data_IF_149803563115
#
_entry.id   IF_149803563115
#
_cell.length_a   1.000
_cell.length_b   1.000
_cell.length_c   1.000
_cell.angle_alpha   90.00
_cell.angle_beta   90.00
_cell.angle_gamma   90.00
#
_symmetry.space_group_name_H-M   'P 1'
#
loop_
_entity.id
_entity.type
_entity.pdbx_description
1 polymer ?
#
# COMPACT_ATOMS: atom_id res chain seq x y z
N UNK A 1 6.15 11.21 -22.27
CA UNK A 1 5.03 11.14 -21.74
C UNK A 1 5.26 11.26 -20.21
N UNK A 2 4.54 12.37 -19.53
CA UNK A 2 4.55 12.65 -18.39
C UNK A 2 3.90 11.16 -17.63
N UNK A 3 4.35 11.09 -16.28
CA UNK A 3 4.09 9.36 -15.61
C UNK A 3 4.23 9.99 -14.44
N UNK A 4 3.63 9.07 -13.32
CA UNK A 4 3.14 9.22 -11.79
C UNK A 4 4.65 9.54 -11.41
N UNK A 5 6.08 9.12 -11.86
CA UNK A 5 7.16 9.63 -11.27
C UNK A 5 7.71 11.13 -11.49
N UNK A 6 6.79 11.35 -12.80
CA UNK A 6 7.33 12.83 -12.71
C UNK A 6 5.75 13.66 -11.90
N UNK A 7 4.90 13.28 -11.55
CA UNK A 7 4.14 14.39 -10.65
C UNK A 7 4.70 14.24 -9.13
N UNK A 8 5.33 13.10 -8.79
CA UNK A 8 5.63 13.43 -7.28
C UNK A 8 7.19 14.57 -7.58
N UNK A 9 7.77 14.42 -8.63
CA UNK A 9 9.10 15.81 -8.95
C UNK A 9 8.35 17.02 -8.76
N UNK A 10 6.73 17.52 -9.58
CA UNK A 10 6.06 18.45 -9.84
C UNK A 10 5.32 19.27 -8.46
N UNK A 11 5.19 18.19 -7.54
CA UNK A 11 3.84 18.36 -6.95
C UNK A 11 4.75 17.53 -5.07
N UNK A 12 5.47 16.98 -5.42
CA UNK A 12 5.92 16.11 -4.03
C UNK A 12 6.44 17.35 -2.89
N UNK A 13 7.03 18.85 -3.18
CA UNK A 13 7.22 19.66 -2.71
C UNK A 13 5.75 20.40 -1.85
N UNK A 14 4.59 20.02 -2.27
CA UNK A 14 3.49 20.64 -1.90
C UNK A 14 2.68 19.65 -0.82
N UNK A 15 2.44 19.79 0.13
CA UNK A 15 1.76 19.19 1.71
C UNK A 15 0.48 18.88 0.80
N UNK A 16 -0.43 17.93 1.29
CA UNK A 16 -1.91 17.14 1.15
C UNK A 16 -2.36 18.79 1.90
N UNK A 17 -2.21 19.39 3.17
CA UNK A 17 -2.54 20.78 3.26
C UNK A 17 -2.53 22.05 2.64
N UNK A 18 -1.78 22.26 1.81
CA UNK A 18 -1.53 23.30 0.57
C UNK A 18 -2.32 22.96 -0.24
N UNK A 19 -2.13 21.94 -0.77
CA UNK A 19 -2.69 21.24 -2.11
C UNK A 19 -3.91 20.44 -1.66
N UNK A 20 -4.90 20.36 -1.97
CA UNK A 20 -6.25 19.19 -1.42
C UNK A 20 -5.54 17.64 -2.35
N UNK A 21 -6.09 16.71 -1.94
CA UNK A 21 -5.75 15.32 -1.84
C UNK A 21 -6.46 15.27 -3.31
N UNK A 22 -6.13 14.60 -4.56
CA UNK A 22 -6.84 14.20 -5.78
C UNK A 22 -6.63 12.81 -6.46
N UNK A 23 -6.92 12.71 -7.69
CA UNK A 23 -6.95 11.36 -8.01
C UNK A 23 -5.28 10.67 -8.11
N UNK A 24 -4.44 11.42 -8.95
CA UNK A 24 -3.14 10.79 -8.56
C UNK A 24 -2.70 10.63 -7.34
N UNK A 25 -2.51 11.42 -6.83
CA UNK A 25 -2.36 10.90 -5.16
C UNK A 25 -2.86 9.45 -4.58
N UNK A 26 -4.62 9.38 -5.08
CA UNK A 26 -5.06 7.82 -4.85
C UNK A 26 -4.26 7.23 -5.49
N UNK A 27 -4.13 7.10 -6.80
CA UNK A 27 -3.46 6.59 -7.51
C UNK A 27 -1.94 5.86 -6.81
N UNK A 28 -0.90 7.03 -6.29
CA UNK A 28 0.46 6.93 -5.41
C UNK A 28 0.44 5.78 -4.05
N UNK A 29 -0.96 5.95 -3.69
CA UNK A 29 -1.06 5.27 -2.41
C UNK A 29 -2.05 4.17 -2.43
N UNK A 30 -2.30 4.05 -3.74
CA UNK A 30 -2.79 2.66 -3.91
C UNK A 30 -1.34 1.83 -4.24
N UNK A 31 -0.95 2.32 -5.08
CA UNK A 31 0.49 1.62 -5.53
C UNK A 31 1.17 1.11 -4.08
N UNK A 32 1.15 1.98 -3.59
CA UNK A 32 2.40 1.65 -2.35
C UNK A 32 1.91 0.47 -1.00
N UNK A 33 0.83 0.30 -1.49
CA UNK A 33 0.09 -0.93 -0.47
C UNK A 33 1.07 -2.34 -1.43
N UNK A 34 1.35 -2.32 -2.94
CA UNK A 34 2.06 -3.57 -3.30
C UNK A 34 3.33 -4.09 -2.81
N UNK A 35 4.00 -2.73 -2.07
CA UNK A 35 5.09 -3.12 -1.46
C UNK A 35 4.66 -3.65 0.15
N UNK A 36 5.15 -4.55 0.11
CA UNK A 36 5.49 -6.06 1.70
C UNK A 36 6.04 -4.88 2.86
N UNK A 37 5.37 -4.51 3.47
CA UNK A 37 6.12 -3.38 4.96
C UNK A 37 5.76 -3.92 5.85
N UNK A 38 5.67 -6.15 5.75
CA UNK A 38 5.41 -6.59 7.66
C UNK A 38 6.70 -6.52 7.91
N UNK A 39 6.41 -6.14 9.58
CA UNK A 39 7.61 -5.53 10.29
C UNK A 39 8.15 -4.34 10.11
N UNK A 40 7.63 -3.31 9.01
CA UNK A 40 8.09 -2.00 9.18
C UNK A 40 6.40 -0.95 9.01
N UNK A 41 5.29 -1.20 8.96
CA UNK A 41 4.30 -0.97 9.29
C UNK A 41 3.66 -1.50 10.41
N UNK A 42 2.77 -0.67 11.10
CA UNK A 42 1.87 -0.97 12.55
C UNK A 42 0.69 -1.60 12.12
N UNK A 43 0.94 -3.33 12.57
CA UNK A 43 -0.35 -3.83 12.24
C UNK A 43 -1.34 -3.34 12.86
N UNK A 44 -1.46 -2.45 14.35
CA UNK A 44 -2.39 -2.10 14.99
C UNK A 44 -2.98 -0.85 14.87
N UNK A 45 -4.27 -0.37 15.05
CA UNK A 45 -4.47 1.33 15.02
C UNK A 45 -3.86 2.00 15.94
N UNK A 46 -4.15 1.57 17.64
CA UNK A 46 -3.29 2.04 18.39
C UNK A 46 -1.91 1.71 19.09
N UNK A 47 -1.63 1.31 18.44
CA UNK A 47 0.23 1.31 18.36
C UNK A 47 1.06 2.78 18.02
N UNK A 48 2.53 2.60 18.37
CA UNK A 48 3.33 3.45 17.96
C UNK A 48 2.93 3.97 16.00
N UNK A 49 2.93 5.05 16.38
CA UNK A 49 2.73 5.47 14.92
C UNK A 49 3.91 5.55 13.85
N UNK A 50 4.02 5.18 12.92
CA UNK A 50 5.43 4.96 11.91
C UNK A 50 5.00 6.01 10.20
N UNK A 51 5.33 6.48 10.16
CA UNK A 51 5.42 7.35 8.92
C UNK A 51 6.11 6.37 7.95
N UNK A 52 5.61 6.77 6.52
CA UNK A 52 5.66 6.12 5.39
C UNK A 52 7.38 6.46 5.32
N UNK A 53 8.05 7.19 5.46
CA UNK A 53 9.56 7.82 5.44
C UNK A 53 10.46 7.20 6.15
N UNK A 54 9.50 6.65 7.73
CA UNK A 54 10.56 5.36 8.15
C UNK A 54 10.34 4.25 7.91
N UNK A 55 8.97 4.01 7.82
CA UNK A 55 8.65 2.68 7.17
C UNK A 55 9.59 2.30 6.08
N UNK A 56 9.89 3.05 5.23
CA UNK A 56 10.71 3.13 3.79
C UNK A 56 12.17 2.85 4.08
N UNK A 57 12.47 3.54 5.01
CA UNK A 57 14.28 3.58 5.27
C UNK A 57 14.49 2.37 5.98
N UNK A 58 13.35 1.71 7.26
CA UNK A 58 13.58 0.62 7.47
C UNK A 58 13.52 -0.59 6.81
N UNK A 59 12.24 -0.39 5.69
CA UNK A 59 12.42 -1.18 4.89
C UNK A 59 13.56 -1.76 3.75
N UNK A 60 14.31 -0.46 3.27
CA UNK A 60 15.09 -0.62 2.47
C UNK A 60 16.66 -0.90 3.20
N UNK A 61 16.98 -0.50 4.20
CA UNK A 61 17.88 -0.80 5.11
C UNK A 61 17.89 -2.56 5.28
N UNK A 62 16.82 -3.34 5.36
CA UNK A 62 16.78 -4.27 5.20
C UNK A 62 17.00 -5.18 4.35
N UNK A 63 15.92 -4.66 3.00
CA UNK A 63 16.09 -4.99 1.56
C UNK A 63 16.99 -4.17 0.43
N UNK A 64 18.16 -4.31 0.67
CA UNK A 64 18.62 -3.12 -0.66
C UNK A 64 18.66 -3.78 -1.74
N UNK A 65 17.73 -4.84 -2.12
CA UNK A 65 17.38 -5.45 -3.54
C UNK A 65 16.08 -5.91 -3.28
N UNK A 66 15.32 -5.11 -4.20
CA UNK A 66 13.57 -5.45 -3.72
C UNK A 66 13.29 -6.49 -5.36
N UNK A 67 12.81 -7.74 -5.56
CA UNK A 67 12.18 -8.62 -6.07
C UNK A 67 10.46 -7.89 -5.66
N UNK A 68 9.74 -7.81 -7.31
CA UNK A 68 8.82 -7.56 -7.06
C UNK A 68 7.71 -8.98 -7.55
N UNK A 69 8.40 -10.08 -8.03
CA UNK A 69 7.95 -10.79 -8.74
C UNK A 69 7.39 -9.97 -10.35
N UNK A 70 6.56 -11.19 -11.30
CA UNK A 70 6.46 -11.18 -12.64
C UNK A 70 5.18 -10.16 -12.77
N UNK A 71 3.88 -10.15 -11.95
CA UNK A 71 3.10 -9.28 -12.27
C UNK A 71 2.92 -8.25 -11.34
N UNK A 72 3.24 -7.71 -10.53
CA UNK A 72 4.01 -6.35 -9.84
C UNK A 72 5.23 -5.67 -10.60
N UNK A 73 4.82 -4.19 -11.31
CA UNK A 73 6.06 -3.59 -11.95
C UNK A 73 7.26 -3.66 -10.52
N UNK A 74 8.32 -3.60 -11.46
CA UNK A 74 9.84 -3.47 -10.66
C UNK A 74 9.58 -1.47 -10.67
N UNK A 75 9.10 -1.22 -11.28
CA UNK A 75 8.88 0.86 -10.52
C UNK A 75 8.33 0.87 -8.88
N UNK A 76 7.73 0.18 -8.73
CA UNK A 76 6.60 -0.20 -7.15
C UNK A 76 8.28 0.41 -6.09
N UNK A 77 8.74 -0.25 -5.74
CA UNK A 77 9.97 0.33 -4.96
C UNK A 77 10.17 2.15 -5.27
N UNK A 78 10.67 1.86 -6.63
CA UNK A 78 11.26 3.58 -6.76
C UNK A 78 9.97 4.35 -6.55
N UNK A 79 8.70 4.16 -7.20
CA UNK A 79 7.77 5.38 -6.72
C UNK A 79 7.25 5.29 -5.28
N UNK A 80 7.66 4.29 -4.44
CA UNK A 80 7.80 4.18 -2.68
C UNK A 80 8.17 4.75 -1.85
N UNK A 81 9.66 4.85 -2.64
CA UNK A 81 11.25 5.71 -2.13
C UNK A 81 10.54 6.97 -2.67
N UNK A 82 10.64 7.65 -3.67
CA UNK A 82 9.98 8.80 -4.45
C UNK A 82 8.92 9.55 -3.37
N UNK A 83 7.74 8.73 -3.37
CA UNK A 83 6.70 9.12 -2.27
C UNK A 83 7.11 9.68 -1.04
N UNK A 84 8.20 8.49 -0.21
CA UNK A 84 8.21 8.28 1.03
C UNK A 84 9.19 10.02 0.89
N UNK A 85 10.06 10.29 0.08
CA UNK A 85 11.02 11.48 0.58
C UNK A 85 10.20 13.02 -0.02
N UNK A 86 9.05 12.63 -0.32
CA UNK A 86 7.86 14.22 -0.25
C UNK A 86 7.98 14.73 0.94
N UNK A 87 7.29 16.35 1.17
CA UNK A 87 6.40 16.96 2.16
C UNK A 87 5.17 16.19 1.77
N UNK A 88 4.74 15.66 0.74
CA UNK A 88 3.54 15.51 0.38
C UNK A 88 3.23 14.20 1.11
N UNK A 89 3.99 13.51 1.13
CA UNK A 89 3.56 11.69 1.39
C UNK A 89 4.45 11.49 2.42
N UNK A 90 5.58 11.76 2.79
CA UNK A 90 6.25 11.30 3.47
C UNK A 90 6.28 11.20 5.28
N UNK A 91 5.37 12.24 5.37
CA UNK A 91 4.87 12.30 6.50
C UNK A 91 3.74 11.46 6.89
N UNK A 92 2.59 10.89 6.15
CA UNK A 92 1.60 10.04 6.16
C UNK A 92 1.84 9.30 7.10
N UNK A 93 0.98 8.43 8.15
CA UNK A 93 0.84 7.92 9.82
C UNK A 93 0.74 6.25 8.54
N UNK A 94 1.51 5.54 8.59
CA UNK A 94 0.94 4.15 8.63
C UNK A 94 -0.04 3.66 9.87
N UNK A 95 -1.00 2.86 9.66
CA UNK A 95 -2.10 2.35 10.84
C UNK A 95 -2.26 0.62 9.99
N UNK A 96 -2.44 -0.21 10.89
CA UNK A 96 -3.39 -1.41 10.60
C UNK A 96 -2.75 -2.14 9.19
N UNK A 97 -1.76 -2.60 8.85
CA UNK A 97 -1.59 -2.92 8.06
C UNK A 97 -1.50 -4.39 8.26
N UNK A 98 -1.71 -5.44 7.17
CA UNK A 98 -1.96 -6.87 7.29
C UNK A 98 -1.59 -7.17 5.52
N UNK A 99 -0.98 -7.91 5.86
CA UNK A 99 -0.80 -8.89 4.94
C UNK A 99 -0.82 -10.74 5.50
N UNK A 100 -1.72 -11.19 4.17
CA UNK A 100 -2.46 -12.22 4.78
C UNK A 100 -2.68 -13.15 3.93
N UNK A 101 -2.13 -14.08 3.31
CA UNK A 101 -1.55 -15.25 2.44
C UNK A 101 -2.18 -16.27 3.13
N UNK A 102 -3.30 -17.60 2.90
CA UNK A 102 -3.70 -18.41 3.28
C UNK A 102 -3.98 -19.73 2.24
N UNK A 103 -3.40 -20.22 2.16
CA UNK A 103 -3.40 -21.46 1.34
C UNK A 103 -4.63 -22.46 1.36
N UNK A 104 -5.09 -22.45 2.57
CA UNK A 104 -5.98 -23.89 2.80
C UNK A 104 -7.46 -22.63 2.51
N UNK A 105 -7.46 -21.76 2.90
CA UNK A 105 -8.80 -21.15 2.01
C UNK A 105 -8.45 -20.54 0.89
N UNK A 106 -7.40 -20.29 0.20
CA UNK A 106 -7.01 -19.58 -0.92
C UNK A 106 -7.28 -18.21 -1.00
N UNK A 107 -6.64 -17.61 0.30
CA UNK A 107 -7.38 -16.42 0.06
C UNK A 107 -5.79 -15.40 0.35
N UNK A 108 -6.06 -14.60 -0.58
CA UNK A 108 -4.76 -13.29 -0.16
C UNK A 108 -5.50 -11.77 -0.08
N UNK A 109 -4.97 -11.83 1.55
CA UNK A 109 -5.51 -9.91 1.75
C UNK A 109 -4.56 -9.47 2.57
N UNK A 110 -4.44 -7.81 1.41
CA UNK A 110 -3.81 -7.13 2.08
C UNK A 110 -4.07 -5.76 2.26
N UNK A 111 -4.36 -4.81 3.31
CA UNK A 111 -4.79 -3.66 3.67
C UNK A 111 -3.51 -2.43 4.36
N UNK A 112 -4.07 -1.65 3.89
CA UNK A 112 -2.99 -0.46 5.33
C UNK A 112 -3.82 0.78 4.97
N UNK A 113 -3.64 1.45 6.24
CA UNK A 113 -4.86 2.83 6.60
C UNK A 113 -3.25 3.49 6.49
N UNK A 114 -3.66 4.99 6.09
CA UNK A 114 -2.95 5.83 6.34
C UNK A 114 -3.54 6.89 6.45
N UNK A 115 -3.06 7.94 7.91
CA UNK A 115 -3.76 9.33 8.16
C UNK A 115 -3.06 10.02 7.39
N UNK A 116 -4.03 10.88 7.16
CA UNK A 116 -4.37 12.36 6.24
C UNK A 116 -3.96 13.85 6.87
N UNK A 117 -3.64 14.59 6.84
CA UNK A 117 -3.14 15.46 7.48
C UNK A 117 -4.64 16.27 7.96
N UNK A 118 -5.59 16.41 7.24
CA UNK A 118 -7.30 16.72 7.87
C UNK A 118 -8.29 15.68 8.60
N UNK A 119 -7.42 14.50 8.99
CA UNK A 119 -7.95 13.77 10.03
C UNK A 119 -8.38 12.66 9.63
N UNK A 120 -8.70 12.54 8.21
CA UNK A 120 -9.16 11.26 7.26
C UNK A 120 -8.15 10.33 7.25
N UNK A 121 -9.17 9.49 6.49
CA UNK A 121 -8.24 8.00 6.47
C UNK A 121 -8.20 7.49 5.22
N UNK A 122 -7.25 7.34 4.75
CA UNK A 122 -7.09 6.29 3.43
C UNK A 122 -6.68 5.13 3.77
N UNK A 123 -7.58 4.24 3.48
CA UNK A 123 -7.79 2.86 3.25
C UNK A 123 -7.44 2.09 1.93
N UNK A 124 -5.95 1.58 1.63
CA UNK A 124 -5.90 0.91 0.87
C UNK A 124 -5.62 -0.54 0.76
N UNK A 125 -6.30 -1.37 -0.19
CA UNK A 125 -6.33 -2.90 -0.28
C UNK A 125 -5.78 -3.18 -1.76
N UNK A 126 -4.55 -4.07 -1.27
CA UNK A 126 -3.83 -4.95 -2.53
C UNK A 126 -4.62 -6.07 -3.05
N UNK A 127 -4.70 -5.37 -4.31
CA UNK A 127 -5.10 -6.74 -5.10
C UNK A 127 -4.70 -7.75 -5.14
N UNK A 128 -4.67 -9.11 -6.52
CA UNK A 128 -3.61 -10.29 -6.55
C UNK A 128 -2.48 -9.63 -6.56
N UNK A 129 -1.47 -10.49 -6.45
CA UNK A 129 -0.06 -10.74 -7.09
C UNK A 129 0.37 -11.92 -7.53
N UNK A 130 1.42 -12.43 -7.71
CA UNK A 130 1.90 -13.22 -8.72
C UNK A 130 1.97 -14.79 -8.01
N UNK A 131 1.19 -14.70 -6.76
CA UNK A 131 0.82 -15.89 -6.20
C UNK A 131 0.34 -16.97 -6.71
N UNK A 132 0.17 -18.42 -6.72
CA UNK A 132 -0.89 -19.04 -6.91
C UNK A 132 -2.36 -19.12 -6.25
N UNK A 133 -1.47 -18.83 -5.05
CA UNK A 133 -3.18 -18.57 -4.25
C UNK A 133 -4.40 -17.34 -4.93
N UNK A 134 -3.27 -15.71 -5.20
CA UNK A 134 -3.70 -14.90 -5.85
C UNK A 134 -5.03 -15.38 -6.79
N UNK A 135 -4.06 -15.74 -7.69
CA UNK A 135 -4.94 -16.64 -8.74
C UNK A 135 -6.17 -17.72 -8.59
N UNK A 136 -5.66 -18.38 -7.71
CA UNK A 136 -6.82 -19.75 -7.43
C UNK A 136 -8.20 -18.68 -6.83
N UNK A 137 -7.86 -17.74 -5.77
CA UNK A 137 -9.12 -16.44 -5.41
C UNK A 137 -9.92 -15.79 -6.58
N UNK A 138 -8.57 -15.42 -7.37
CA UNK A 138 -9.65 -14.78 -8.60
C UNK A 138 -10.69 -15.14 -8.81
N UNK A 139 -9.98 -16.47 -9.83
CA UNK A 139 -10.90 -17.73 -10.27
C UNK A 139 -11.94 -18.13 -9.08
N UNK A 140 -12.24 -17.96 -8.43
CA UNK A 140 -13.06 -18.65 -7.26
C UNK A 140 -14.10 -17.47 -7.28
N UNK A 141 -13.83 -16.15 -7.44
CA UNK A 141 -14.94 -15.18 -7.24
C UNK A 141 -15.69 -15.19 -8.57
N UNK A 142 -15.35 -16.26 -9.75
CA UNK A 142 -16.24 -16.10 -10.92
C UNK A 142 -17.25 -17.23 -10.73
N UNK A 143 -17.25 -18.32 -9.60
CA UNK A 143 -17.96 -18.40 -9.09
C UNK A 143 -19.18 -18.94 -7.64
N UNK A 144 -18.46 -17.76 -6.75
CA UNK A 144 -18.22 -18.19 -5.46
C UNK A 144 -19.14 -16.60 -5.29
N UNK A 145 -20.76 -16.42 -4.56
CA UNK A 145 -21.18 -14.83 -4.02
C UNK A 145 -20.30 -14.18 -3.23
N UNK A 146 -19.51 -15.16 -2.58
CA UNK A 146 -18.64 -14.24 -1.71
C UNK A 146 -17.01 -14.98 -1.72
N UNK A 147 -16.43 -14.50 -1.66
CA UNK A 147 -14.76 -15.15 -1.08
C UNK A 147 -14.26 -14.57 0.10
N UNK A 148 -13.47 -14.79 1.13
CA UNK A 148 -12.65 -14.80 2.44
C UNK A 148 -12.51 -13.46 2.57
N UNK A 149 -11.63 -13.55 1.31
CA UNK A 149 -10.80 -11.80 1.48
C UNK A 149 -11.95 -10.92 1.56
N UNK A 150 -13.28 -10.77 0.44
CA UNK A 150 -14.38 -9.78 1.02
C UNK A 150 -14.44 -9.57 2.20
N UNK A 151 -14.79 -10.44 3.01
CA UNK A 151 -15.08 -10.63 4.53
C UNK A 151 -13.84 -9.81 5.37
N UNK A 152 -12.73 -10.23 4.97
CA UNK A 152 -11.57 -9.73 5.73
C UNK A 152 -11.30 -8.37 5.13
N UNK A 153 -12.42 -8.10 4.09
CA UNK A 153 -12.11 -6.00 3.73
C UNK A 153 -13.34 -5.29 4.33
N UNK A 154 -13.87 -5.96 4.88
CA UNK A 154 -15.77 -5.56 5.39
C UNK A 154 -15.34 -5.49 6.67
N UNK A 155 -14.69 -6.78 7.55
CA UNK A 155 -14.03 -6.85 8.83
C UNK A 155 -13.11 -5.45 9.18
N UNK A 156 -12.45 -4.85 8.19
CA UNK A 156 -10.91 -4.31 8.61
C UNK A 156 -11.61 -2.60 8.84
N UNK A 157 -12.72 -2.03 7.42
CA UNK A 157 -13.29 -1.34 7.87
C UNK A 157 -14.32 -0.76 8.90
#
# INVERSE_FOLDING_TARGET
>A
MANILDYLDWRGDLTLSERAFNEVDNLILAEICYLDLSGFAPAGFDTQQVTLREAWDAYFAAHPTTDMGVLVPDQIPVLVQKAAQTARFGSLRLLGYVNRIDEETQTQFSAMTMLLPDGSAYVAFRGTDDTIVGWKEDFNMAFTPEIPAQRYAADYL
#
